data_IF_691546952109
#
_entry.id   IF_691546952109
#
_cell.length_a   1.000
_cell.length_b   1.000
_cell.length_c   1.000
_cell.angle_alpha   90.00
_cell.angle_beta   90.00
_cell.angle_gamma   90.00
#
_symmetry.space_group_name_H-M   'P 1'
#
loop_
_entity.id
_entity.type
_entity.pdbx_description
1 polymer ?
#
# COMPACT_ATOMS: atom_id res chain seq x y z
N UNK A 1 -16.24 9.97 -16.39
CA UNK A 1 -15.68 9.46 -15.32
C UNK A 1 -15.56 10.22 -14.41
N UNK A 2 -15.72 10.44 -13.42
CA UNK A 2 -15.66 11.34 -12.16
C UNK A 2 -13.76 10.99 -11.99
N UNK A 3 -13.26 11.86 -11.77
CA UNK A 3 -11.77 11.88 -11.85
C UNK A 3 -11.76 11.64 -10.03
N UNK A 4 -10.86 10.46 -10.02
CA UNK A 4 -10.48 9.77 -9.18
C UNK A 4 -10.02 10.78 -7.88
N UNK A 5 -8.49 10.92 -8.25
CA UNK A 5 -7.68 12.09 -7.23
C UNK A 5 -8.71 13.15 -7.26
N UNK A 6 -9.18 13.89 -7.06
CA UNK A 6 -9.96 14.89 -6.17
C UNK A 6 -11.00 14.13 -5.22
N UNK A 7 -11.21 13.06 -5.70
CA UNK A 7 -11.90 12.38 -4.64
C UNK A 7 -11.43 11.43 -3.51
N UNK A 8 -10.11 10.91 -3.90
CA UNK A 8 -9.09 10.57 -2.67
C UNK A 8 -8.76 12.02 -1.66
N UNK A 9 -8.64 13.25 -2.47
CA UNK A 9 -8.04 14.39 -1.38
C UNK A 9 -8.76 14.54 -1.02
N UNK A 10 -10.52 14.73 -1.41
CA UNK A 10 -11.63 14.99 -0.71
C UNK A 10 -11.45 14.52 1.11
N UNK A 11 -11.55 12.79 0.34
CA UNK A 11 -11.86 11.83 1.68
C UNK A 11 -10.33 11.94 2.78
N UNK A 12 -9.29 12.54 2.09
CA UNK A 12 -8.08 12.64 2.76
C UNK A 12 -8.38 14.07 4.00
N UNK A 13 -8.59 15.09 3.09
CA UNK A 13 -9.33 16.43 4.03
C UNK A 13 -10.35 16.03 4.92
N UNK A 14 -11.06 15.30 5.00
CA UNK A 14 -12.62 15.39 5.64
C UNK A 14 -11.91 13.89 6.80
N UNK A 15 -10.97 13.23 6.90
CA UNK A 15 -10.38 12.20 7.41
C UNK A 15 -9.09 12.67 8.59
N UNK A 16 -7.89 14.15 7.65
CA UNK A 16 -7.50 14.43 8.19
C UNK A 16 -6.57 15.61 7.74
N UNK A 17 -7.70 16.69 8.25
CA UNK A 17 -7.83 18.38 7.73
C UNK A 17 -5.80 18.64 7.70
N UNK A 18 -5.25 18.23 8.55
CA UNK A 18 -3.77 18.81 8.82
C UNK A 18 -2.94 18.36 7.83
N UNK A 19 -3.33 16.86 7.09
CA UNK A 19 -2.60 15.85 6.41
C UNK A 19 -2.07 16.72 5.78
N UNK A 20 -2.81 17.19 4.40
CA UNK A 20 -2.33 17.74 2.79
C UNK A 20 -1.65 18.94 3.27
N UNK A 21 -1.48 19.89 4.42
CA UNK A 21 -1.08 21.18 4.86
C UNK A 21 0.60 21.02 4.84
N UNK A 22 1.15 19.42 4.98
CA UNK A 22 2.20 19.11 5.51
C UNK A 22 2.62 18.18 4.63
N UNK A 23 2.04 17.63 3.11
CA UNK A 23 2.83 17.26 1.98
C UNK A 23 2.97 18.41 1.65
N UNK A 24 4.34 17.77 0.34
CA UNK A 24 5.00 18.34 -0.34
C UNK A 24 4.95 17.98 -1.63
N UNK A 25 4.59 18.65 -2.38
CA UNK A 25 4.57 18.71 -4.02
C UNK A 25 5.58 18.74 -4.84
N UNK A 26 5.37 18.68 -6.31
CA UNK A 26 6.49 18.40 -7.41
C UNK A 26 5.90 19.91 -8.12
N UNK A 27 6.60 20.68 -8.58
CA UNK A 27 6.29 21.43 -9.51
C UNK A 27 6.37 21.45 -10.86
N UNK A 28 4.86 21.61 -11.83
CA UNK A 28 4.41 20.80 -12.85
C UNK A 28 5.37 20.92 -14.30
N UNK A 29 6.24 21.74 -13.89
CA UNK A 29 7.38 21.92 -14.87
C UNK A 29 8.69 20.74 -14.67
N UNK A 30 8.68 20.73 -13.32
CA UNK A 30 9.92 19.17 -13.60
C UNK A 30 9.48 18.32 -13.40
N UNK A 31 7.93 17.90 -13.36
CA UNK A 31 7.62 16.70 -14.01
C UNK A 31 7.58 17.00 -15.55
N UNK A 32 7.15 17.77 -16.34
CA UNK A 32 7.42 18.26 -17.36
C UNK A 32 8.89 17.91 -18.26
N UNK A 33 9.53 18.25 -17.28
CA UNK A 33 11.21 18.03 -17.99
C UNK A 33 11.68 16.27 -18.19
N UNK A 34 11.23 15.65 -16.91
CA UNK A 34 10.82 14.27 -17.38
C UNK A 34 10.25 13.53 -18.23
N UNK A 35 9.15 13.97 -18.62
CA UNK A 35 8.28 13.24 -20.13
C UNK A 35 9.25 13.69 -20.70
N UNK A 36 9.95 14.93 -21.13
CA UNK A 36 10.37 15.13 -22.44
C UNK A 36 11.53 14.49 -22.37
N UNK A 37 12.45 14.15 -21.35
CA UNK A 37 13.59 13.74 -21.02
C UNK A 37 13.70 12.32 -21.53
N UNK A 38 12.28 11.65 -21.14
CA UNK A 38 12.31 10.12 -21.70
C UNK A 38 11.48 10.30 -22.47
N UNK A 39 11.12 10.61 -23.40
CA UNK A 39 10.18 10.44 -24.30
C UNK A 39 8.56 9.99 -23.94
N UNK A 40 8.30 10.19 -22.69
CA UNK A 40 6.96 9.63 -22.11
C UNK A 40 5.83 10.51 -21.96
N UNK A 41 5.08 10.52 -21.93
CA UNK A 41 3.35 11.01 -21.03
C UNK A 41 3.10 9.93 -19.91
N UNK A 42 3.17 10.87 -18.86
CA UNK A 42 3.07 10.23 -17.74
C UNK A 42 1.53 10.10 -17.24
N UNK A 43 0.34 9.50 -17.02
CA UNK A 43 -1.23 9.25 -16.73
C UNK A 43 -1.44 10.42 -15.86
N UNK A 44 -2.60 11.29 -15.85
CA UNK A 44 -3.04 12.32 -15.21
C UNK A 44 -3.20 12.30 -13.51
N UNK A 45 -3.45 11.26 -13.31
CA UNK A 45 -3.45 10.42 -11.89
C UNK A 45 -2.23 10.26 -10.86
N UNK A 46 -0.96 10.10 -12.13
CA UNK A 46 0.61 10.05 -11.38
C UNK A 46 0.46 11.24 -11.07
N UNK A 47 0.22 12.40 -11.96
CA UNK A 47 0.70 13.76 -12.17
C UNK A 47 0.48 14.17 -11.08
N UNK A 48 -0.86 14.13 -10.67
CA UNK A 48 -1.38 14.73 -9.66
C UNK A 48 -1.38 14.57 -8.28
N UNK A 49 -1.08 13.15 -7.91
CA UNK A 49 -0.49 12.63 -6.83
C UNK A 49 1.30 13.13 -6.74
N UNK A 50 1.86 13.48 -7.61
CA UNK A 50 3.61 14.21 -7.26
C UNK A 50 3.15 15.22 -6.91
N UNK A 51 2.29 15.95 -7.77
CA UNK A 51 2.02 17.33 -7.29
C UNK A 51 1.56 17.65 -6.32
N UNK A 52 0.59 16.41 -5.78
CA UNK A 52 -0.01 16.90 -4.25
C UNK A 52 1.11 16.43 -3.46
N UNK A 53 1.98 15.27 -3.14
CA UNK A 53 2.74 14.60 -2.48
C UNK A 53 4.39 14.00 -3.00
N UNK A 54 4.76 14.12 -4.07
CA UNK A 54 5.76 13.24 -4.76
C UNK A 54 7.21 13.89 -3.69
N UNK A 55 7.37 15.24 -3.48
CA UNK A 55 8.55 15.12 -2.60
C UNK A 55 8.17 14.83 -1.06
N UNK A 56 7.32 15.25 -0.34
CA UNK A 56 7.20 14.70 0.89
C UNK A 56 5.85 13.91 1.05
N UNK A 57 5.17 12.99 1.82
CA UNK A 57 3.44 12.92 2.27
C UNK A 57 3.32 12.37 3.82
N UNK A 58 4.77 13.21 4.33
CA UNK A 58 5.01 12.64 5.96
C UNK A 58 4.28 10.64 5.78
N UNK A 59 3.67 10.11 6.67
CA UNK A 59 3.70 8.67 7.10
C UNK A 59 2.84 7.79 6.58
N UNK A 60 2.35 8.59 5.36
CA UNK A 60 1.65 7.69 4.07
C UNK A 60 2.37 7.83 2.77
N UNK A 61 2.54 6.00 2.67
CA UNK A 61 3.82 6.11 1.42
C UNK A 61 2.78 5.31 0.60
N UNK A 62 2.04 5.71 0.09
CA UNK A 62 1.14 4.83 -1.14
C UNK A 62 1.81 3.72 -1.80
N UNK A 63 3.17 4.00 -2.43
CA UNK A 63 3.62 3.12 -3.60
C UNK A 63 4.96 2.63 -3.07
N UNK A 64 4.74 2.52 -1.16
CA UNK A 64 5.79 1.56 -1.31
C UNK A 64 6.67 2.33 0.28
N UNK A 65 7.49 1.18 1.20
CA UNK A 65 7.87 1.39 2.37
C UNK A 65 9.26 2.68 1.95
N UNK A 66 10.23 2.31 0.36
CA UNK A 66 10.94 2.95 0.41
C UNK A 66 11.45 4.55 -0.23
N UNK A 67 10.10 5.01 0.19
CA UNK A 67 9.92 6.36 -0.56
C UNK A 67 8.98 6.82 -2.14
N UNK A 68 8.27 6.67 -2.26
CA UNK A 68 7.44 7.30 -3.50
C UNK A 68 7.98 8.76 -4.12
N UNK A 69 8.52 8.95 -2.97
CA UNK A 69 9.18 10.65 -3.43
C UNK A 69 10.07 10.52 -5.09
N UNK A 70 9.60 12.01 -6.09
CA UNK A 70 10.30 11.89 -7.42
C UNK A 70 11.77 11.73 -7.24
N UNK A 71 12.44 12.03 -6.14
CA UNK A 71 13.60 12.98 -6.91
C UNK A 71 14.62 11.34 -6.40
N UNK A 72 14.77 10.31 -5.56
CA UNK A 72 14.97 9.19 -5.55
C UNK A 72 14.51 8.07 -6.61
N UNK A 73 13.54 7.95 -6.94
CA UNK A 73 13.02 7.32 -8.13
C UNK A 73 13.45 7.82 -9.21
N UNK A 74 13.52 8.84 -9.92
CA UNK A 74 14.52 9.76 -10.37
C UNK A 74 15.66 8.95 -10.88
N UNK A 75 16.59 9.62 -9.97
CA UNK A 75 17.66 8.41 -9.55
C UNK A 75 18.25 7.14 -10.73
N UNK A 76 17.19 6.63 -9.65
CA UNK A 76 17.03 5.53 -10.08
C UNK A 76 16.33 4.60 -11.44
N UNK A 77 15.84 5.29 -11.77
CA UNK A 77 15.22 5.60 -13.46
C UNK A 77 16.26 5.93 -13.84
N UNK A 78 16.80 7.03 -14.06
CA UNK A 78 18.23 7.27 -14.82
C UNK A 78 19.52 6.35 -14.70
N UNK A 79 19.44 5.38 -14.16
CA UNK A 79 20.77 4.47 -13.77
C UNK A 79 20.06 3.78 -14.52
N UNK A 80 18.88 3.31 -14.34
CA UNK A 80 18.13 1.97 -15.12
C UNK A 80 18.20 2.58 -16.52
N UNK A 81 17.62 3.43 -17.06
CA UNK A 81 17.27 3.90 -18.22
C UNK A 81 18.58 4.22 -18.94
N UNK A 82 20.14 4.70 -18.67
CA UNK A 82 21.23 4.70 -18.80
C UNK A 82 21.83 3.25 -19.04
N UNK A 83 21.87 2.12 -18.59
CA UNK A 83 22.15 0.88 -19.07
C UNK A 83 21.82 0.64 -20.76
N UNK A 84 23.15 0.02 -21.07
CA UNK A 84 23.01 -0.54 -22.37
C UNK A 84 23.62 -1.78 -22.79
N UNK A 85 22.34 -3.02 -23.13
CA UNK A 85 21.11 -2.49 -23.15
C UNK A 85 19.99 -2.43 -21.94
N UNK A 86 18.95 -1.56 -22.25
CA UNK A 86 17.93 -1.32 -21.60
C UNK A 86 17.59 -2.93 -20.79
N UNK A 87 17.18 -2.46 -19.65
CA UNK A 87 17.04 -4.04 -19.39
C UNK A 87 15.19 -3.88 -19.49
N UNK A 88 14.62 -2.81 -19.59
CA UNK A 88 13.32 -2.79 -20.10
C UNK A 88 13.33 -1.52 -21.41
N UNK A 89 12.01 -1.96 -22.28
CA UNK A 89 11.19 -0.84 -22.81
C UNK A 89 11.09 0.52 -22.23
N UNK A 90 11.88 1.72 -22.28
CA UNK A 90 12.17 2.94 -21.48
C UNK A 90 10.88 3.58 -21.55
N UNK A 91 10.05 3.36 -22.93
CA UNK A 91 8.58 4.25 -23.87
C UNK A 91 7.73 3.78 -22.96
N UNK A 92 7.71 2.50 -22.81
CA UNK A 92 6.48 1.62 -21.85
C UNK A 92 6.62 1.57 -20.56
N UNK A 93 7.52 1.52 -19.89
CA UNK A 93 7.29 1.49 -18.94
C UNK A 93 7.80 2.39 -17.21
N UNK A 94 7.16 3.07 -16.49
CA UNK A 94 7.72 3.72 -15.46
C UNK A 94 7.67 3.62 -14.26
N UNK A 95 8.63 3.30 -13.81
CA UNK A 95 9.47 3.17 -12.32
C UNK A 95 8.65 4.05 -11.61
N UNK A 96 7.76 4.12 -10.45
CA UNK A 96 6.77 4.67 -9.30
C UNK A 96 7.21 4.47 -8.30
N UNK A 97 7.64 3.14 -7.69
CA UNK A 97 7.73 3.40 -6.12
C UNK A 97 7.86 1.15 -6.33
N UNK A 98 7.64 1.30 -5.00
CA UNK A 98 8.37 -0.31 -4.67
C UNK A 98 7.01 -1.02 -3.68
N UNK A 99 6.54 -2.56 -4.15
CA UNK A 99 5.40 -2.87 -3.91
C UNK A 99 5.85 -3.02 -2.24
N UNK A 100 5.31 -2.44 -0.87
CA UNK A 100 5.67 -2.66 0.09
C UNK A 100 5.55 -4.16 1.14
N UNK A 101 5.14 -5.40 0.34
CA UNK A 101 5.15 -6.72 0.54
C UNK A 101 6.57 -7.41 1.76
N UNK A 102 6.14 -6.93 2.85
CA UNK A 102 7.14 -7.11 4.18
C UNK A 102 7.67 -8.45 3.77
N UNK A 103 7.05 -9.76 3.67
CA UNK A 103 7.55 -10.86 3.20
C UNK A 103 8.44 -11.30 2.05
N UNK A 104 8.30 -10.43 0.81
CA UNK A 104 9.55 -10.61 0.06
C UNK A 104 11.05 -10.10 0.56
N UNK A 105 11.75 -11.38 -0.36
CA UNK A 105 13.47 -11.14 -0.12
C UNK A 105 13.81 -9.92 -0.70
N UNK A 106 12.90 -9.61 -1.55
CA UNK A 106 13.67 -7.68 -2.04
C UNK A 106 12.26 -7.49 -2.59
N UNK A 107 12.51 -6.03 -1.94
CA UNK A 107 11.11 -4.92 -2.51
C UNK A 107 10.69 -5.47 -4.04
N UNK A 108 9.91 -5.54 -4.59
CA UNK A 108 9.46 -5.35 -6.07
C UNK A 108 9.17 -3.90 -6.69
N UNK A 109 10.08 -3.37 -7.48
CA UNK A 109 9.81 -2.51 -7.90
C UNK A 109 8.19 -1.80 -8.91
N UNK A 110 7.57 -1.06 -8.32
CA UNK A 110 6.48 -1.01 -9.02
C UNK A 110 6.18 -0.11 -10.49
N UNK A 111 5.76 -0.77 -11.52
CA UNK A 111 6.05 0.36 -12.87
C UNK A 111 4.82 0.41 -13.28
N UNK A 112 4.46 1.92 -14.10
CA UNK A 112 2.86 1.86 -14.64
C UNK A 112 3.45 1.05 -16.17
N UNK A 113 2.77 0.67 -16.72
CA UNK A 113 2.70 0.10 -18.00
C UNK A 113 1.84 0.99 -18.64
N UNK A 114 2.27 1.87 -19.64
CA UNK A 114 1.87 3.00 -20.12
C UNK A 114 1.31 2.65 -21.08
N UNK A 115 1.78 1.62 -21.81
CA UNK A 115 0.79 0.92 -23.68
C UNK A 115 -0.39 0.59 -22.81
N UNK A 116 -0.35 0.19 -21.20
CA UNK A 116 -1.87 -0.24 -21.23
C UNK A 116 -2.99 1.06 -20.30
N UNK A 117 -2.16 2.47 -20.71
CA UNK A 117 -2.73 3.67 -19.85
C UNK A 117 -4.31 4.35 -20.99
N UNK A 118 -5.05 4.77 -20.54
CA UNK A 118 -6.00 5.74 -21.56
C UNK A 118 -5.37 7.30 -21.27
N UNK A 119 -4.54 7.69 -20.66
CA UNK A 119 -3.78 8.85 -20.25
C UNK A 119 -4.44 9.54 -19.17
N UNK A 120 -5.15 8.84 -18.45
CA UNK A 120 -5.72 9.24 -17.02
C UNK A 120 -5.10 8.46 -16.08
N UNK A 121 -5.05 7.17 -16.06
CA UNK A 121 -4.43 6.58 -15.57
C UNK A 121 -3.91 4.87 -16.28
N UNK A 122 -3.19 3.98 -15.26
CA UNK A 122 -2.15 3.08 -15.94
C UNK A 122 -2.02 1.75 -15.47
N UNK A 123 -2.35 0.16 -16.18
CA UNK A 123 -2.05 -0.26 -14.99
C UNK A 123 -0.81 -0.52 -14.26
N UNK A 124 -0.21 -1.00 -13.19
CA UNK A 124 0.43 -1.17 -12.87
C UNK A 124 1.08 -2.67 -12.92
N UNK A 125 2.68 -2.77 -12.72
CA UNK A 125 3.36 -4.46 -13.51
C UNK A 125 4.19 -3.58 -11.92
N UNK A 126 5.22 -5.50 -11.97
CA UNK A 126 6.37 -5.36 -10.96
C UNK A 126 7.16 -6.12 -11.65
N UNK A 127 8.13 -5.37 -11.69
CA UNK A 127 9.41 -5.60 -12.43
C UNK A 127 10.57 -5.87 -10.99
N UNK A 128 12.04 -6.45 -11.08
CA UNK A 128 13.17 -5.74 -10.94
C UNK A 128 13.24 -7.21 -9.71
N UNK A 129 12.72 -8.14 -9.19
CA UNK A 129 12.87 -9.10 -8.37
C UNK A 129 14.20 -9.52 -8.24
N UNK A 130 15.25 -9.59 -7.37
CA UNK A 130 16.54 -9.50 -7.06
C UNK A 130 17.26 -8.65 -8.14
N UNK A 131 16.84 -7.67 -8.09
CA UNK A 131 17.88 -6.84 -8.86
C UNK A 131 18.02 -7.14 -10.56
N UNK A 132 17.07 -8.04 -11.32
CA UNK A 132 16.56 -8.55 -12.50
C UNK A 132 15.46 -7.84 -12.93
N UNK A 133 15.53 -6.87 -13.84
CA UNK A 133 14.65 -5.82 -14.59
C UNK A 133 14.71 -6.56 -15.94
N UNK A 134 13.26 -7.55 -16.06
CA UNK A 134 13.51 -8.12 -17.34
C UNK A 134 11.43 -8.21 -17.83
N UNK A 135 11.83 -7.16 -18.73
CA UNK A 135 9.89 -7.07 -18.86
C UNK A 135 9.22 -8.49 -19.54
N UNK A 136 9.67 -9.59 -20.17
CA UNK A 136 8.83 -10.54 -20.41
C UNK A 136 8.84 -11.48 -18.91
N UNK A 137 9.28 -11.24 -17.91
CA UNK A 137 9.09 -11.48 -16.81
C UNK A 137 8.19 -10.99 -15.54
N UNK A 138 7.59 -9.64 -16.31
CA UNK A 138 6.85 -9.09 -15.17
C UNK A 138 5.55 -9.36 -14.92
N UNK A 139 5.24 -8.92 -13.61
CA UNK A 139 4.22 -9.64 -12.38
C UNK A 139 3.11 -8.65 -12.50
N UNK A 140 1.99 -8.98 -13.47
CA UNK A 140 0.81 -8.36 -13.74
C UNK A 140 -0.19 -8.12 -12.22
N UNK A 141 -0.31 -7.09 -11.55
CA UNK A 141 -0.87 -6.99 -9.85
C UNK A 141 -2.73 -6.98 -10.13
N UNK A 142 -2.62 -6.96 -11.77
CA UNK A 142 -4.12 -7.22 -11.80
C UNK A 142 -4.66 -5.47 -11.12
N UNK A 143 -4.35 -4.40 -11.32
CA UNK A 143 -4.68 -2.98 -10.47
C UNK A 143 -4.24 -2.02 -11.13
N UNK A 144 -4.78 -1.06 -11.46
CA UNK A 144 -4.27 0.14 -12.02
C UNK A 144 -3.85 1.27 -10.76
N UNK A 145 -3.07 2.31 -11.60
CA UNK A 145 -2.49 3.01 -10.25
C UNK A 145 -3.67 3.94 -9.50
N UNK A 146 -4.67 4.16 -10.35
CA UNK A 146 -5.98 4.72 -9.25
C UNK A 146 -6.30 3.46 -8.40
N UNK A 147 -6.88 2.77 -8.82
CA UNK A 147 -7.17 1.22 -7.74
C UNK A 147 -6.28 1.30 -6.49
N UNK A 148 -5.15 0.67 -7.10
CA UNK A 148 -3.88 0.62 -5.66
C UNK A 148 -3.97 2.42 -4.83
N UNK A 149 -4.09 3.45 -5.25
CA UNK A 149 -4.22 4.85 -5.01
C UNK A 149 -5.45 4.51 -3.93
N UNK A 150 -6.71 3.91 -4.41
CA UNK A 150 -7.64 3.79 -3.74
C UNK A 150 -7.77 3.28 -2.20
N UNK A 151 -7.23 2.01 -2.88
CA UNK A 151 -7.05 1.17 -1.45
C UNK A 151 -6.50 1.49 -0.46
N UNK A 152 -4.68 2.12 -1.25
CA UNK A 152 -4.12 2.73 0.28
C UNK A 152 -4.59 3.87 0.89
N UNK A 153 -5.07 4.77 0.47
CA UNK A 153 -5.94 5.75 0.51
C UNK A 153 -7.04 5.42 2.01
N UNK A 154 -8.13 4.66 1.17
CA UNK A 154 -8.85 3.99 2.56
C UNK A 154 -8.41 3.37 3.49
N UNK A 155 -7.45 2.86 3.47
CA UNK A 155 -6.58 1.37 4.49
C UNK A 155 -6.25 2.63 5.18
N UNK A 156 -5.45 3.62 4.89
CA UNK A 156 -4.50 4.59 5.82
C UNK A 156 -5.18 5.65 6.55
N UNK A 157 -6.26 6.55 5.53
CA UNK A 157 -7.02 7.66 6.22
C UNK A 157 -8.37 7.03 6.77
N UNK A 158 -9.14 5.75 6.68
CA UNK A 158 -10.45 5.64 7.14
C UNK A 158 -10.30 4.46 7.97
N UNK A 159 -9.39 3.10 7.47
CA UNK A 159 -9.36 2.22 8.47
C UNK A 159 -8.32 2.52 9.26
N UNK A 160 -7.61 2.76 9.66
CA UNK A 160 -6.30 3.17 10.74
C UNK A 160 -7.25 3.84 11.74
N UNK A 161 -8.12 4.64 11.28
CA UNK A 161 -8.84 5.34 12.37
C UNK A 161 -9.88 4.94 12.80
N UNK A 162 -10.10 3.68 12.39
CA UNK A 162 -11.25 2.94 12.94
C UNK A 162 -10.78 2.65 14.49
N UNK A 163 -11.07 2.05 15.20
CA UNK A 163 -11.22 0.74 16.90
C UNK A 163 -10.92 -0.27 16.03
N UNK A 164 -9.61 -1.23 15.75
CA UNK A 164 -9.49 -2.25 15.11
C UNK A 164 -10.18 -3.07 16.47
N UNK A 165 -11.16 -4.01 16.30
CA UNK A 165 -11.38 -5.03 16.57
C UNK A 165 -11.24 -6.43 16.11
N UNK A 166 -9.81 -6.53 16.73
CA UNK A 166 -9.22 -7.76 17.21
C UNK A 166 -9.67 -9.08 17.90
N UNK A 167 -9.95 -10.40 17.63
CA UNK A 167 -10.51 -11.58 18.14
C UNK A 167 -8.86 -11.84 18.45
N UNK A 168 -8.23 -12.19 19.75
CA UNK A 168 -7.50 -13.16 20.31
C UNK A 168 -7.83 -14.39 20.14
N UNK A 169 -7.42 -15.68 19.98
CA UNK A 169 -7.45 -17.12 19.85
C UNK A 169 -6.33 -17.45 20.66
N UNK A 170 -6.30 -17.74 21.64
CA UNK A 170 -5.20 -18.49 22.68
C UNK A 170 -5.60 -19.97 22.73
N UNK A 171 -4.54 -20.95 21.72
CA UNK A 171 -4.15 -21.96 22.01
C UNK A 171 -2.94 -22.38 22.72
N UNK A 172 -3.54 -23.72 23.63
CA UNK A 172 -2.58 -23.86 24.58
C UNK A 172 -3.05 -24.78 25.76
N UNK A 173 -1.62 -25.23 26.46
CA UNK A 173 -2.61 -26.39 27.38
C UNK A 173 -3.68 -25.65 28.30
N UNK A 174 -4.74 -26.23 28.63
CA UNK A 174 -6.05 -25.71 29.55
C UNK A 174 -5.41 -25.35 30.64
N UNK A 175 -4.00 -26.11 31.42
CA UNK A 175 -4.39 -25.77 32.84
C UNK A 175 -3.44 -24.33 32.59
N UNK A 176 -3.17 -23.65 31.63
CA UNK A 176 -2.22 -22.48 31.71
C UNK A 176 -3.50 -21.23 30.96
N UNK A 177 -4.26 -21.94 30.10
CA UNK A 177 -4.84 -21.05 29.30
C UNK A 177 -5.51 -19.31 30.39
N UNK A 178 -5.63 -19.49 31.36
CA UNK A 178 -6.37 -18.70 32.61
C UNK A 178 -4.74 -17.23 32.37
N UNK A 179 -3.53 -18.00 32.78
CA UNK A 179 -2.48 -17.33 33.15
C UNK A 179 -2.02 -16.36 31.64
N UNK A 180 -2.14 -17.64 30.25
CA UNK A 180 -1.73 -16.98 29.66
C UNK A 180 -2.67 -15.96 28.76
N UNK A 181 -3.57 -16.04 28.84
CA UNK A 181 -5.21 -15.11 28.93
C UNK A 181 -4.39 -13.89 29.58
N UNK A 182 -4.57 -13.86 31.07
CA UNK A 182 -4.26 -12.48 31.63
C UNK A 182 -3.23 -11.96 31.57
N UNK A 183 -1.83 -12.77 31.10
CA UNK A 183 -0.44 -12.09 30.68
C UNK A 183 -0.97 -11.50 29.34
N UNK A 184 -1.26 -11.42 28.18
CA UNK A 184 -1.59 -11.21 26.96
C UNK A 184 -2.70 -9.86 27.23
N UNK A 185 -3.67 -9.77 28.27
CA UNK A 185 -4.33 -9.12 28.54
C UNK A 185 -4.19 -7.80 29.06
N UNK A 186 -2.97 -8.06 29.83
CA UNK A 186 -1.87 -7.10 30.31
C UNK A 186 -1.41 -6.33 28.91
N UNK A 187 -0.42 -7.15 28.90
CA UNK A 187 0.19 -6.56 27.58
C UNK A 187 -0.42 -5.67 26.23
N UNK A 188 -2.00 -5.92 25.99
CA UNK A 188 -2.36 -5.57 25.16
C UNK A 188 -2.98 -4.14 26.06
N UNK A 189 -3.34 -3.80 27.44
CA UNK A 189 -3.73 -3.04 27.58
C UNK A 189 -2.62 -2.07 27.90
N UNK A 190 -1.12 -2.23 28.05
CA UNK A 190 0.24 -1.89 28.25
C UNK A 190 0.53 -0.93 27.09
N UNK A 191 0.35 -1.28 26.11
CA UNK A 191 0.16 -1.25 24.61
C UNK A 191 -1.22 -0.37 24.58
N UNK A 192 -1.78 0.19 25.50
CA UNK A 192 -3.06 1.06 24.94
C UNK A 192 -4.42 0.59 24.27
N UNK A 193 -4.41 -0.73 24.46
CA UNK A 193 -5.94 -1.26 24.05
C UNK A 193 -6.89 -1.27 25.06
N UNK A 194 -8.04 -1.40 24.27
CA UNK A 194 -9.06 -1.83 25.28
C UNK A 194 -9.86 -3.05 25.05
N UNK A 195 -10.37 -3.84 26.01
CA UNK A 195 -10.43 -5.21 25.63
C UNK A 195 -12.06 -5.17 25.94
N UNK A 196 -12.66 -5.57 24.95
CA UNK A 196 -14.35 -6.29 25.19
C UNK A 196 -14.18 -7.60 25.43
N UNK A 197 -14.12 -7.88 26.73
CA UNK A 197 -14.42 -9.36 26.50
C UNK A 197 -15.62 -9.34 26.35
N UNK A 198 -16.16 -10.78 25.33
CA UNK A 198 -17.75 -11.01 25.33
C UNK A 198 -18.38 -11.62 27.10
N UNK A 199 -19.06 -10.92 27.36
CA UNK A 199 -19.48 -11.10 28.62
C UNK A 199 -20.08 -11.67 28.63
N UNK A 200 -19.72 -13.00 29.33
CA UNK A 200 -19.97 -14.60 29.23
C UNK A 200 -21.41 -14.90 29.24
N UNK A 201 -22.24 -15.06 28.22
CA UNK A 201 -23.65 -15.55 28.25
C UNK A 201 -23.59 -16.76 27.63
N UNK A 202 -24.32 -17.65 28.63
CA UNK A 202 -24.66 -19.37 29.08
C UNK A 202 -23.38 -19.95 28.73
N UNK A 203 -22.79 -20.73 29.92
CA UNK A 203 -23.02 -22.38 30.35
C UNK A 203 -23.54 -23.13 29.37
N UNK A 204 -22.67 -23.31 28.01
CA UNK A 204 -22.65 -24.38 27.43
C UNK A 204 -22.70 -25.84 28.48
N UNK A 205 -24.31 -26.53 29.17
CA UNK A 205 -24.52 -27.40 29.76
C UNK A 205 -23.84 -28.62 29.12
N UNK A 206 -22.87 -29.45 29.96
CA UNK A 206 -22.47 -30.65 29.58
C UNK A 206 -22.67 -31.45 28.55
N UNK A 207 -21.64 -31.75 27.34
CA UNK A 207 -21.30 -32.19 26.40
C UNK A 207 -21.39 -33.95 27.29
N UNK A 208 -22.31 -34.60 27.76
CA UNK A 208 -22.29 -36.31 28.47
C UNK A 208 -22.73 -37.21 27.05
N UNK A 209 -22.12 -37.49 26.47
CA UNK A 209 -21.89 -38.82 25.76
C UNK A 209 -23.38 -39.44 25.65
N UNK A 210 -24.29 -39.52 24.95
CA UNK A 210 -25.09 -40.77 25.53
C UNK A 210 -25.35 -41.22 23.20
N UNK A 211 -24.88 -42.40 22.96
CA UNK A 211 -25.08 -43.47 21.95
C UNK A 211 -26.72 -43.92 22.13
N UNK A 212 -27.61 -44.13 20.54
CA UNK A 212 -28.16 -45.04 20.21
C UNK A 212 -28.83 -44.37 19.02
N UNK A 213 -28.39 -45.56 17.82
CA UNK A 213 -29.08 -46.05 17.25
C UNK A 213 -30.26 -45.86 16.72
N UNK A 214 -30.36 -46.28 15.30
CA UNK A 214 -30.94 -46.11 14.01
C UNK A 214 -31.62 -44.91 13.34
#
# INVERSE_FOLDING_TARGET
MTDLWPSLVALIDARRPDFLAKAEGVERAELARWEARFGLTLPRIYVDLMRTMGRSSGAFNPLGAYEHRLDPLAEQWAWLAEEEPAPYPRDQFFLVGFDPDPSAISPFELFLDLSRGDGADAALVEMGSNGVYEADARHDIRQTLGELLAERTLTYFELSARPVHGGLLILGDPANQSSIKNEVVRQLRDLGGSLLLPTSRASRASGSRARASW
#
